data_IF_104266794219
#
_entry.id   IF_104266794219
#
_cell.length_a   1.000
_cell.length_b   1.000
_cell.length_c   1.000
_cell.angle_alpha   90.00
_cell.angle_beta   90.00
_cell.angle_gamma   90.00
#
_symmetry.space_group_name_H-M   'P 1'
#
loop_
_entity.id
_entity.type
_entity.pdbx_description
1 polymer ?
#
# COMPACT_ATOMS: atom_id res chain seq x y z
N UNK A 1 -20.08 11.19 -9.95
CA UNK A 1 -20.92 11.13 -10.40
C UNK A 1 -20.94 13.09 -8.72
N UNK A 2 -20.80 14.34 -9.77
CA UNK A 2 -20.72 15.11 -8.53
C UNK A 2 -22.32 16.25 -8.30
N UNK A 3 -22.73 16.05 -7.90
CA UNK A 3 -23.73 16.56 -7.50
C UNK A 3 -23.67 18.21 -7.19
N UNK A 4 -24.43 19.21 -7.50
CA UNK A 4 -24.17 20.36 -7.31
C UNK A 4 -24.49 20.56 -5.77
N UNK A 5 -23.00 21.20 -5.06
CA UNK A 5 -23.09 21.24 -3.95
C UNK A 5 -22.11 20.36 -3.15
N UNK A 6 -21.67 19.62 -3.70
CA UNK A 6 -21.13 18.25 -2.84
C UNK A 6 -19.71 18.28 -3.15
N UNK A 7 -18.58 18.92 -2.55
CA UNK A 7 -17.49 18.79 -2.97
C UNK A 7 -16.27 17.35 -1.67
N UNK A 8 -15.40 17.13 -2.83
CA UNK A 8 -15.24 15.94 -2.47
C UNK A 8 -13.41 16.51 -1.81
N UNK A 9 -12.99 15.91 -0.77
CA UNK A 9 -11.39 16.42 -0.09
C UNK A 9 -10.99 15.52 -0.68
N UNK A 10 -9.52 15.32 -0.64
CA UNK A 10 -8.53 14.34 -0.34
C UNK A 10 -7.66 14.64 0.89
N UNK A 11 -7.59 13.51 2.04
CA UNK A 11 -7.42 13.74 3.01
C UNK A 11 -6.26 12.41 3.04
N UNK A 12 -5.44 12.72 3.90
CA UNK A 12 -4.38 11.63 4.10
C UNK A 12 -4.21 11.40 5.62
N UNK A 13 -4.52 10.51 6.72
CA UNK A 13 -4.19 9.96 7.62
C UNK A 13 -3.52 8.67 8.36
N UNK A 14 -2.68 9.58 8.82
CA UNK A 14 -1.43 8.84 9.52
C UNK A 14 -2.16 8.01 11.13
N UNK A 15 -1.94 6.65 10.65
CA UNK A 15 -2.17 5.78 11.84
C UNK A 15 -1.43 5.08 12.69
N UNK A 16 -1.57 4.16 14.16
CA UNK A 16 -0.69 2.79 14.16
C UNK A 16 -2.05 1.74 14.45
N UNK A 17 -1.53 0.26 14.30
CA UNK A 17 -2.16 -0.61 14.47
C UNK A 17 -2.08 -1.21 15.26
N UNK A 18 -2.35 -2.12 15.57
CA UNK A 18 -1.96 -3.31 16.77
C UNK A 18 -0.43 -3.17 16.47
N UNK A 19 0.33 -4.00 18.18
CA UNK A 19 1.62 -4.24 17.70
C UNK A 19 2.87 -3.33 16.94
N UNK A 20 1.87 -1.99 17.15
CA UNK A 20 3.22 -1.43 16.79
C UNK A 20 3.23 -0.75 15.00
N UNK A 21 2.16 -1.45 14.50
CA UNK A 21 2.36 -1.44 12.89
C UNK A 21 1.53 0.49 12.38
N UNK A 22 2.57 1.05 11.53
CA UNK A 22 2.45 2.03 10.81
C UNK A 22 1.29 1.99 10.23
N UNK A 23 0.70 2.66 9.69
CA UNK A 23 -0.68 2.66 8.85
C UNK A 23 -0.88 3.89 7.99
N UNK A 24 -0.77 4.27 6.55
CA UNK A 24 -1.35 5.16 5.80
C UNK A 24 -2.48 4.93 5.28
N UNK A 25 -3.34 6.27 5.35
CA UNK A 25 -4.70 5.90 4.70
C UNK A 25 -4.82 7.14 3.80
N UNK A 26 -5.05 6.91 2.76
CA UNK A 26 -5.60 7.99 1.53
C UNK A 26 -6.83 7.45 1.38
N UNK A 27 -7.87 9.11 1.64
CA UNK A 27 -9.29 8.97 1.28
C UNK A 27 -9.70 10.46 0.31
N UNK A 28 -10.99 9.89 0.42
CA UNK A 28 -11.67 11.14 -0.48
C UNK A 28 -12.97 11.15 0.31
N UNK A 29 -13.49 11.98 0.82
CA UNK A 29 -14.88 12.21 1.76
C UNK A 29 -15.01 13.59 1.23
N UNK A 30 -16.88 13.33 1.03
CA UNK A 30 -17.33 14.82 0.98
C UNK A 30 -17.68 15.12 3.06
N UNK A 31 -17.69 15.02 3.69
CA UNK A 31 -17.57 14.46 5.02
C UNK A 31 -16.78 13.79 6.11
N UNK A 32 -15.68 14.83 6.33
CA UNK A 32 -14.30 14.54 7.16
C UNK A 32 -14.71 14.51 8.58
N UNK A 33 -15.46 14.76 8.60
CA UNK A 33 -15.92 14.57 10.53
C UNK A 33 -16.40 13.36 10.80
N UNK A 34 -17.50 12.96 9.33
CA UNK A 34 -17.45 11.41 9.43
C UNK A 34 -16.54 10.33 9.36
N UNK A 35 -15.79 10.68 8.86
CA UNK A 35 -15.04 9.92 8.16
C UNK A 35 -13.79 9.88 9.15
N UNK A 36 -13.22 10.58 10.17
CA UNK A 36 -12.44 10.97 11.11
C UNK A 36 -12.92 9.65 12.49
N UNK A 37 -14.09 10.38 12.30
CA UNK A 37 -14.81 9.47 13.37
C UNK A 37 -15.18 8.18 13.29
N UNK A 38 -15.27 7.89 12.11
CA UNK A 38 -15.12 5.94 11.46
C UNK A 38 -14.19 5.40 11.69
N UNK A 39 -13.14 6.29 11.12
CA UNK A 39 -11.45 5.64 11.52
C UNK A 39 -10.98 5.58 12.82
N UNK A 40 -11.43 6.32 13.58
CA UNK A 40 -10.90 6.54 14.92
C UNK A 40 -11.91 4.97 15.83
N UNK A 41 -13.18 4.86 15.09
CA UNK A 41 -13.54 3.62 16.09
C UNK A 41 -13.29 2.48 15.27
N UNK A 42 -12.88 2.36 14.12
CA UNK A 42 -12.44 1.14 13.58
C UNK A 42 -11.19 1.04 14.28
N UNK A 43 -9.90 1.73 14.36
CA UNK A 43 -8.91 1.55 14.58
C UNK A 43 -8.62 1.32 16.25
N UNK A 44 -9.51 1.60 17.13
CA UNK A 44 -9.72 1.62 18.75
C UNK A 44 -9.93 -0.12 18.59
N UNK A 45 -10.87 -0.40 18.21
CA UNK A 45 -11.25 -1.78 18.18
C UNK A 45 -10.70 -2.43 17.71
N UNK A 46 -9.45 -2.40 17.57
CA UNK A 46 -8.11 -3.36 16.61
C UNK A 46 -7.19 -2.94 17.84
N UNK A 47 -7.22 -2.17 18.41
CA UNK A 47 -6.38 -1.69 19.56
C UNK A 47 -5.10 -0.68 19.05
N UNK A 48 -5.83 0.08 18.48
CA UNK A 48 -4.89 0.97 17.27
C UNK A 48 -5.57 2.45 17.62
N UNK A 49 -4.78 3.15 17.14
CA UNK A 49 -4.70 4.46 17.54
C UNK A 49 -4.61 5.52 16.06
N UNK A 50 -5.35 6.95 15.87
CA UNK A 50 -4.68 7.64 15.15
C UNK A 50 -4.14 8.69 15.37
N UNK A 51 -2.92 8.74 14.39
CA UNK A 51 -1.81 10.02 15.12
C UNK A 51 -2.14 10.96 14.43
N UNK A 52 -0.81 11.89 14.64
CA UNK A 52 -0.98 13.59 14.66
C UNK A 52 0.04 13.39 13.16
N UNK A 53 -0.35 14.42 11.98
CA UNK A 53 0.09 14.29 10.95
C UNK A 53 1.79 14.20 10.84
N UNK A 54 2.29 13.47 10.13
CA UNK A 54 4.08 13.05 9.68
C UNK A 54 4.60 12.60 10.99
N UNK A 55 3.33 11.54 11.92
CA UNK A 55 4.17 10.69 12.83
C UNK A 55 4.53 9.07 12.31
N UNK A 56 4.02 9.08 11.18
CA UNK A 56 4.57 7.46 10.27
C UNK A 56 4.52 7.76 8.85
N UNK A 57 4.59 8.88 8.32
CA UNK A 57 5.11 9.32 6.43
C UNK A 57 6.39 8.96 6.85
N UNK A 58 7.71 9.10 7.35
CA UNK A 58 8.93 9.36 7.34
C UNK A 58 9.19 7.58 7.11
N UNK A 59 8.29 6.77 7.67
CA UNK A 59 8.60 5.13 7.90
C UNK A 59 8.49 4.51 6.15
N UNK A 60 7.81 5.56 5.30
CA UNK A 60 7.36 4.89 4.04
C UNK A 60 8.07 5.82 2.78
N UNK A 61 8.12 5.35 1.25
CA UNK A 61 8.66 6.03 0.53
C UNK A 61 8.13 5.86 -0.91
N UNK A 62 7.92 6.39 -1.62
CA UNK A 62 6.98 6.36 -2.69
C UNK A 62 8.41 5.73 -3.45
N UNK A 63 7.87 4.03 -4.60
CA UNK A 63 8.48 3.12 -5.18
C UNK A 63 7.53 2.72 -6.16
N UNK A 64 7.68 1.97 -7.82
CA UNK A 64 7.45 1.60 -8.28
C UNK A 64 6.95 0.64 -8.24
N UNK A 65 6.36 -0.72 -8.44
CA UNK A 65 6.00 -1.74 -7.81
C UNK A 65 5.41 -2.56 -8.97
N UNK A 66 6.02 -3.95 -9.50
CA UNK A 66 5.79 -4.81 -10.80
C UNK A 66 5.95 -6.27 -10.33
N UNK A 67 4.62 -6.25 -10.30
CA UNK A 67 4.49 -8.08 -10.31
C UNK A 67 4.49 -8.46 -11.60
N UNK A 68 4.83 -9.52 -12.03
CA UNK A 68 4.85 -10.34 -13.23
C UNK A 68 4.97 -11.69 -12.85
N UNK A 69 3.97 -12.76 -13.82
CA UNK A 69 4.45 -13.82 -13.95
C UNK A 69 5.55 -14.65 -13.85
N UNK A 70 6.20 -15.57 -13.21
CA UNK A 70 6.78 -16.29 -13.68
C UNK A 70 7.07 -17.21 -14.82
N UNK A 71 5.93 -17.27 -15.54
CA UNK A 71 5.85 -18.20 -16.92
C UNK A 71 5.71 -17.17 -17.43
N UNK A 72 5.77 -15.95 -17.87
CA UNK A 72 5.92 -14.58 -18.71
C UNK A 72 6.98 -14.26 -19.23
N UNK A 73 8.50 -14.63 -17.91
CA UNK A 73 9.63 -14.19 -17.83
C UNK A 73 10.66 -14.87 -17.41
N UNK A 74 11.82 -15.34 -17.96
CA UNK A 74 12.66 -15.96 -17.06
C UNK A 74 13.40 -15.32 -15.93
N UNK A 75 13.98 -15.44 -15.40
CA UNK A 75 14.57 -14.63 -13.79
C UNK A 75 15.89 -13.93 -14.23
N UNK A 76 16.60 -14.12 -14.86
CA UNK A 76 17.89 -13.95 -15.62
C UNK A 76 18.03 -12.65 -16.08
N UNK A 77 16.33 -12.45 -16.96
CA UNK A 77 16.11 -10.85 -17.98
C UNK A 77 15.56 -10.25 -16.67
N UNK A 78 15.53 -9.46 -15.47
CA UNK A 78 15.21 -9.06 -14.35
C UNK A 78 16.24 -8.11 -14.01
N UNK A 79 17.68 -9.20 -14.32
CA UNK A 79 19.02 -8.08 -13.76
C UNK A 79 19.37 -7.21 -15.07
N UNK A 80 18.99 -7.04 -16.37
CA UNK A 80 18.91 -6.55 -17.15
C UNK A 80 18.21 -4.91 -17.03
N UNK A 81 17.29 -4.85 -16.29
CA UNK A 81 16.59 -3.99 -16.06
C UNK A 81 16.64 -3.38 -14.77
N UNK A 82 16.42 -1.62 -15.39
CA UNK A 82 16.44 -0.68 -14.22
C UNK A 82 15.53 -0.96 -13.30
N UNK A 83 15.99 -1.54 -12.35
CA UNK A 83 15.15 -1.72 -11.26
C UNK A 83 15.66 -1.77 -9.79
N UNK A 84 15.02 -1.58 -8.81
CA UNK A 84 16.28 -1.84 -7.68
C UNK A 84 16.51 -2.79 -7.25
N UNK A 85 15.47 -3.64 -7.08
CA UNK A 85 15.32 -5.04 -6.47
C UNK A 85 14.07 -5.64 -6.74
N UNK A 86 14.46 -6.96 -6.47
CA UNK A 86 13.10 -8.05 -7.03
C UNK A 86 13.08 -9.15 -6.12
N UNK A 87 11.68 -9.50 -5.48
CA UNK A 87 11.39 -10.77 -4.89
C UNK A 87 10.85 -12.07 -5.64
N UNK A 88 11.40 -13.10 -5.53
CA UNK A 88 10.44 -14.05 -6.10
C UNK A 88 9.76 -14.82 -5.42
N UNK A 89 8.57 -14.93 -5.73
CA UNK A 89 7.33 -15.13 -5.11
C UNK A 89 7.07 -16.93 -5.64
N UNK A 90 6.28 -17.59 -5.14
CA UNK A 90 5.99 -19.05 -5.56
C UNK A 90 5.55 -18.80 -7.23
N UNK A 91 4.91 -17.73 -7.41
CA UNK A 91 4.24 -17.69 -9.23
C UNK A 91 4.60 -16.65 -9.63
N UNK A 92 5.06 -15.72 -9.03
CA UNK A 92 5.09 -14.34 -9.69
C UNK A 92 6.63 -13.71 -8.98
N UNK A 93 7.26 -12.49 -9.69
CA UNK A 93 8.62 -11.90 -9.27
C UNK A 93 7.45 -10.56 -8.84
N UNK A 94 8.32 -9.69 -7.67
CA UNK A 94 7.44 -8.45 -7.63
C UNK A 94 8.87 -7.72 -7.88
N UNK A 95 8.76 -6.57 -8.46
CA UNK A 95 9.73 -5.80 -8.93
C UNK A 95 9.53 -4.36 -8.18
N UNK A 96 10.67 -3.64 -7.81
CA UNK A 96 10.82 -2.19 -6.98
C UNK A 96 11.24 -1.67 -8.04
N UNK A 97 10.92 -0.28 -8.26
CA UNK A 97 11.50 0.63 -9.05
C UNK A 97 11.37 2.23 -8.04
N UNK A 98 12.94 3.14 -8.95
CA UNK A 98 12.25 4.25 -8.56
C UNK A 98 11.14 4.67 -9.18
N UNK A 99 10.18 5.53 -8.88
CA UNK A 99 9.31 6.24 -9.43
C UNK A 99 9.59 6.49 -11.10
N UNK A 100 10.80 7.42 -10.90
CA UNK A 100 11.02 7.59 -12.16
C UNK A 100 11.49 6.45 -13.13
N UNK A 101 12.27 5.79 -13.08
CA UNK A 101 12.33 4.73 -13.36
C UNK A 101 10.74 3.78 -14.34
N UNK A 102 9.67 3.76 -13.28
CA UNK A 102 8.91 2.85 -13.67
C UNK A 102 8.11 3.21 -14.50
N UNK A 103 8.31 3.73 -15.59
CA UNK A 103 7.16 4.14 -17.08
C UNK A 103 8.51 3.11 -17.91
N UNK A 104 9.48 3.69 -17.58
CA UNK A 104 10.68 2.80 -18.75
C UNK A 104 10.57 1.52 -18.87
N UNK A 105 10.79 1.12 -17.07
CA UNK A 105 10.59 -0.34 -17.15
C UNK A 105 9.45 -1.09 -17.84
N UNK A 106 8.69 -1.14 -16.98
CA UNK A 106 7.16 -0.92 -17.80
C UNK A 106 6.90 -0.93 -18.79
N UNK A 107 6.94 0.17 -19.60
CA UNK A 107 6.74 0.21 -20.93
C UNK A 107 7.90 -1.11 -21.85
N UNK A 108 8.80 -0.79 -21.60
CA UNK A 108 10.03 -2.63 -22.11
C UNK A 108 9.42 -3.85 -21.63
N UNK A 109 9.31 -4.05 -20.74
CA UNK A 109 8.39 -5.06 -20.50
C UNK A 109 7.02 -5.61 -21.44
N UNK A 110 6.08 -4.25 -21.27
CA UNK A 110 5.42 -4.54 -22.47
C UNK A 110 5.54 -4.45 -23.66
N UNK A 111 6.66 -3.90 -24.25
CA UNK A 111 6.92 -4.25 -25.67
C UNK A 111 7.47 -5.74 -26.15
N UNK A 112 7.89 -6.05 -24.83
CA UNK A 112 7.95 -7.51 -24.83
C UNK A 112 6.92 -9.16 -24.87
N UNK A 113 5.92 -8.05 -24.64
CA UNK A 113 4.59 -8.76 -24.46
C UNK A 113 4.38 -9.55 -22.81
N UNK A 114 4.96 -8.77 -21.98
CA UNK A 114 4.77 -9.43 -20.79
C UNK A 114 4.02 -8.43 -19.86
N UNK A 115 2.68 -9.16 -19.46
CA UNK A 115 1.88 -8.47 -18.33
C UNK A 115 1.91 -8.21 -17.34
N UNK A 116 1.76 -7.10 -17.04
CA UNK A 116 2.26 -6.09 -15.49
C UNK A 116 1.60 -5.48 -14.83
N UNK A 117 1.28 -6.30 -13.63
CA UNK A 117 0.79 -5.03 -12.57
C UNK A 117 1.84 -4.24 -11.72
N UNK A 118 1.26 -3.05 -11.90
CA UNK A 118 2.19 -1.95 -11.73
C UNK A 118 1.58 -0.88 -10.83
N UNK A 119 1.97 0.21 -10.17
CA UNK A 119 1.82 1.26 -9.94
C UNK A 119 2.72 2.21 -9.02
N UNK A 120 2.73 3.10 -9.29
CA UNK A 120 3.98 3.91 -7.76
C UNK A 120 3.17 4.41 -6.94
N UNK A 121 3.71 4.11 -5.87
CA UNK A 121 3.08 4.46 -4.71
C UNK A 121 3.93 4.30 -3.06
N UNK A 122 2.99 4.31 -1.96
CA UNK A 122 3.74 4.08 -0.99
C UNK A 122 4.15 2.64 -0.40
N UNK A 123 5.44 2.68 -0.15
CA UNK A 123 5.97 1.30 0.46
C UNK A 123 6.59 1.49 1.56
N UNK A 124 6.30 0.34 2.52
CA UNK A 124 7.24 1.09 3.89
C UNK A 124 9.07 0.67 3.74
N UNK A 125 9.60 1.60 4.37
CA UNK A 125 11.19 1.11 4.12
C UNK A 125 11.36 0.12 4.91
N UNK A 126 11.25 -0.35 5.77
CA UNK A 126 11.25 -1.69 6.82
C UNK A 126 9.80 -2.42 7.30
N UNK A 127 10.32 -3.17 7.33
CA UNK A 127 8.77 -4.14 8.21
C UNK A 127 8.57 -4.31 9.71
N UNK A 128 7.04 -4.38 9.94
CA UNK A 128 7.03 -4.79 11.48
C UNK A 128 6.95 -6.42 11.38
N UNK A 129 7.98 -7.39 11.53
CA UNK A 129 7.03 -8.60 11.51
C UNK A 129 6.24 -8.79 12.80
N UNK A 130 5.11 -9.20 12.42
CA UNK A 130 3.77 -10.05 13.29
C UNK A 130 4.11 -11.81 13.14
N UNK A 131 3.49 -12.07 14.43
CA UNK A 131 3.34 -13.59 14.25
C UNK A 131 2.27 -13.90 13.87
N UNK A 132 2.35 -15.45 13.40
CA UNK A 132 1.16 -16.20 12.88
C UNK A 132 0.02 -16.00 13.59
N UNK A 133 0.38 -16.03 15.27
CA UNK A 133 -0.73 -15.85 16.25
C UNK A 133 -1.38 -14.84 16.41
N UNK A 134 -0.69 -13.54 16.32
CA UNK A 134 -1.09 -12.14 16.44
C UNK A 134 -1.69 -11.42 15.27
N UNK A 135 -1.65 -12.60 13.83
CA UNK A 135 -1.82 -11.91 12.72
C UNK A 135 -3.23 -11.37 12.42
N UNK A 136 -4.13 -12.45 13.09
CA UNK A 136 -5.97 -12.25 13.05
C UNK A 136 -6.52 -10.54 13.18
N UNK A 137 -5.56 -9.98 14.16
CA UNK A 137 -6.13 -8.88 14.75
C UNK A 137 -5.61 -7.81 13.66
N UNK A 138 -4.25 -7.75 13.21
CA UNK A 138 -3.98 -6.99 11.83
C UNK A 138 -4.79 -7.23 10.86
N UNK A 139 -4.83 -8.39 10.27
CA UNK A 139 -5.91 -8.62 8.95
C UNK A 139 -7.14 -8.19 9.05
N UNK A 140 -7.99 -8.59 9.88
CA UNK A 140 -9.37 -7.98 10.76
C UNK A 140 -9.50 -6.11 10.30
N UNK A 141 -8.39 -5.78 11.21
CA UNK A 141 -8.25 -4.40 10.65
C UNK A 141 -8.30 -3.93 9.53
N UNK A 142 -6.98 -4.33 8.47
CA UNK A 142 -6.94 -4.46 7.33
C UNK A 142 -8.05 -4.02 6.48
N UNK A 143 -8.75 -5.42 6.19
CA UNK A 143 -9.97 -5.65 6.20
C UNK A 143 -11.30 -4.66 6.03
N UNK A 144 -11.40 -4.10 7.34
CA UNK A 144 -11.75 -3.19 7.76
C UNK A 144 -11.74 -1.53 7.03
N UNK A 145 -10.98 -1.47 6.68
CA UNK A 145 -10.20 -0.04 6.74
C UNK A 145 -10.29 -0.40 4.81
N UNK A 146 -10.07 -1.25 4.45
CA UNK A 146 -10.49 -1.79 2.83
C UNK A 146 -11.90 -1.62 2.70
N UNK A 147 -12.27 -2.07 3.46
CA UNK A 147 -14.36 -2.38 2.60
C UNK A 147 -14.54 -0.61 3.36
N UNK A 148 -14.02 0.32 4.28
CA UNK A 148 -14.71 1.44 4.17
C UNK A 148 -14.90 2.28 2.70
N UNK A 149 -15.81 3.10 2.45
CA UNK A 149 -15.98 3.68 0.96
C UNK A 149 -15.11 4.68 1.43
N UNK A 150 -14.88 5.71 2.33
CA UNK A 150 -14.16 6.36 2.16
C UNK A 150 -12.65 6.76 1.95
N UNK A 151 -12.04 5.52 2.22
CA UNK A 151 -11.06 5.14 1.88
C UNK A 151 -10.15 4.14 0.95
N UNK A 152 -9.53 4.82 0.03
CA UNK A 152 -9.20 4.70 -1.03
C UNK A 152 -7.53 3.65 -1.09
N UNK A 153 -6.93 4.01 0.00
CA UNK A 153 -5.85 3.14 -0.35
C UNK A 153 -5.06 3.08 1.38
N UNK A 154 -4.64 1.75 1.55
CA UNK A 154 -4.54 1.24 2.12
C UNK A 154 -2.68 0.75 2.23
N UNK A 155 -1.79 1.63 3.30
CA UNK A 155 -0.34 1.64 3.26
C UNK A 155 0.23 1.20 4.75
N UNK A 156 0.56 0.12 4.94
CA UNK A 156 1.11 -0.74 5.93
C UNK A 156 2.34 -1.32 5.74
N UNK A 157 3.09 -1.41 6.93
CA UNK A 157 4.31 -1.94 7.36
C UNK A 157 4.64 -3.02 8.05
N UNK A 158 3.56 -4.04 8.00
CA UNK A 158 3.40 -5.05 9.18
C UNK A 158 3.92 -6.03 7.46
N UNK A 159 4.63 -7.39 8.35
CA UNK A 159 4.38 -8.54 7.94
C UNK A 159 4.64 -9.87 8.63
N UNK A 160 4.15 -10.41 8.16
CA UNK A 160 3.48 -11.84 8.49
C UNK A 160 4.70 -13.27 8.51
N UNK A 161 5.12 -13.50 10.10
CA UNK A 161 5.97 -14.66 9.90
C UNK A 161 5.68 -15.89 9.61
#
# INVERSE_FOLDING_TARGET
GDLPGVKYEDIIYECYGPNGVAIILECLTDNKKRTVSEIKNILSKSGGNLGESGCVNWMFEKKGTITISKDDIEEEKLFDLQIEDFEVCDEHYILTTTPDNFGDVSSFLEKDNVNIEGEVGLVPKNTVEISNNDSSRVLNLMEQLDDHDDIQKVHSNFEII
#
